data_IF_271375255744
#
_entry.id   IF_271375255744
#
_cell.length_a   1.000
_cell.length_b   1.000
_cell.length_c   1.000
_cell.angle_alpha   90.00
_cell.angle_beta   90.00
_cell.angle_gamma   90.00
#
_symmetry.space_group_name_H-M   'P 1'
#
loop_
_entity.id
_entity.type
_entity.pdbx_description
1 polymer ?
#
# COMPACT_ATOMS: atom_id res chain seq x y z
N UNK A 1 12.47 -7.36 8.86
CA UNK A 1 11.54 -6.49 8.08
C UNK A 1 10.51 -5.77 9.14
N UNK A 2 9.80 -6.17 9.36
CA UNK A 2 8.77 -5.01 10.58
C UNK A 2 9.33 -3.78 10.98
N UNK A 3 11.15 -4.25 11.68
CA UNK A 3 11.07 -2.83 12.29
C UNK A 3 11.81 -2.31 11.24
N UNK A 4 12.19 -2.45 9.78
CA UNK A 4 12.23 -1.38 8.81
C UNK A 4 11.25 -0.64 8.36
N UNK A 5 9.93 -1.60 8.36
CA UNK A 5 8.80 -0.68 7.75
C UNK A 5 8.26 0.27 8.97
N UNK A 6 8.14 -0.27 10.10
CA UNK A 6 8.44 0.28 11.27
C UNK A 6 9.33 2.02 10.96
N UNK A 7 10.27 1.98 10.99
CA UNK A 7 11.61 3.41 10.93
C UNK A 7 10.99 3.92 9.51
N UNK A 8 10.76 3.61 8.47
CA UNK A 8 10.45 4.34 7.44
C UNK A 8 9.39 4.92 7.09
N UNK A 9 8.15 4.00 7.73
CA UNK A 9 7.07 5.35 7.68
C UNK A 9 6.38 5.64 9.35
N UNK A 10 7.77 6.02 10.11
CA UNK A 10 7.52 6.26 11.38
C UNK A 10 6.81 8.13 11.39
N UNK A 11 5.78 8.12 11.95
CA UNK A 11 5.11 9.25 12.26
C UNK A 11 4.32 9.79 11.27
N UNK A 12 3.99 8.90 10.05
CA UNK A 12 3.23 9.11 8.86
C UNK A 12 1.67 9.19 9.49
N UNK A 13 0.99 9.93 9.32
CA UNK A 13 -0.56 10.27 9.46
C UNK A 13 -1.41 10.48 8.21
N UNK A 14 -2.74 10.13 8.15
CA UNK A 14 -3.33 9.85 7.33
C UNK A 14 -3.72 11.93 6.58
N UNK A 15 -4.04 12.45 7.43
CA UNK A 15 -4.69 14.20 7.32
C UNK A 15 -5.97 13.82 6.61
N UNK A 16 -5.48 14.20 5.02
CA UNK A 16 -6.73 14.83 4.59
C UNK A 16 -7.02 12.94 3.13
N UNK A 17 -5.68 12.82 3.68
CA UNK A 17 -5.41 11.32 2.63
C UNK A 17 -6.83 10.64 2.54
N UNK A 18 -7.27 10.15 1.47
CA UNK A 18 -8.39 8.53 1.45
C UNK A 18 -8.01 7.72 2.75
N UNK A 19 -9.67 7.59 3.72
CA UNK A 19 -9.30 6.66 4.25
C UNK A 19 -9.64 5.35 4.14
N UNK A 20 -9.21 4.20 5.02
CA UNK A 20 -9.90 3.19 5.02
C UNK A 20 -11.12 2.41 4.34
N UNK A 21 -12.50 3.27 4.78
CA UNK A 21 -14.40 3.07 4.39
C UNK A 21 -14.58 4.16 3.56
N UNK A 22 -13.30 5.38 3.17
CA UNK A 22 -14.01 6.00 2.04
C UNK A 22 -13.58 5.07 0.45
N UNK A 23 -12.49 4.51 0.70
CA UNK A 23 -12.30 3.36 -0.53
C UNK A 23 -13.47 2.57 -1.14
N UNK A 24 -14.34 1.90 0.45
CA UNK A 24 -15.39 1.28 -0.13
C UNK A 24 -16.36 1.94 -1.05
N UNK A 25 -16.73 3.23 -0.51
CA UNK A 25 -17.53 4.24 -0.72
C UNK A 25 -17.21 4.82 -2.29
N UNK A 26 -16.03 4.86 -2.70
CA UNK A 26 -15.53 5.08 -4.14
C UNK A 26 -15.58 4.21 -4.36
N UNK A 27 -15.67 3.13 -4.56
CA UNK A 27 -15.48 1.97 -5.44
C UNK A 27 -16.93 1.52 -5.55
N UNK A 28 -17.92 1.63 -4.99
CA UNK A 28 -19.51 1.87 -5.22
C UNK A 28 -19.91 3.32 -5.59
N UNK A 29 -19.33 3.92 -6.12
CA UNK A 29 -19.57 5.04 -6.85
C UNK A 29 -20.46 6.27 -5.91
N UNK A 30 -19.96 6.27 -4.33
CA UNK A 30 -20.77 7.04 -3.81
C UNK A 30 -20.52 8.11 -3.74
N UNK A 31 -21.24 8.99 -3.01
CA UNK A 31 -20.83 10.91 -3.23
C UNK A 31 -20.01 10.94 -2.34
N UNK A 32 -19.75 12.21 -1.86
CA UNK A 32 -18.76 13.09 -0.82
C UNK A 32 -19.50 12.87 0.25
N UNK A 33 -20.58 12.85 0.42
CA UNK A 33 -21.45 12.91 1.86
C UNK A 33 -21.56 11.07 2.69
N UNK A 34 -21.65 10.55 1.79
CA UNK A 34 -21.19 9.23 2.20
C UNK A 34 -19.89 9.27 2.68
N UNK A 35 -19.15 9.47 1.36
CA UNK A 35 -17.46 9.48 1.86
C UNK A 35 -17.04 9.95 3.37
N UNK A 36 -17.68 10.84 4.06
CA UNK A 36 -17.87 12.03 5.03
C UNK A 36 -17.96 11.30 5.94
N UNK A 37 -19.59 10.72 5.98
CA UNK A 37 -19.95 9.48 7.19
C UNK A 37 -18.95 8.47 7.26
N UNK A 38 -18.64 7.85 5.80
CA UNK A 38 -17.59 7.03 5.94
C UNK A 38 -16.25 6.54 6.74
N UNK A 39 -15.36 7.79 6.58
CA UNK A 39 -14.47 8.28 7.45
C UNK A 39 -14.06 8.48 8.66
N UNK A 40 -15.24 9.03 9.40
CA UNK A 40 -15.06 9.02 10.50
C UNK A 40 -14.95 7.89 11.62
N UNK A 41 -15.46 6.60 11.48
CA UNK A 41 -14.46 5.18 12.37
C UNK A 41 -13.28 5.48 11.82
N UNK A 42 -12.53 5.97 10.99
CA UNK A 42 -11.67 5.40 10.40
C UNK A 42 -9.87 5.61 11.54
N UNK A 43 -8.84 5.18 11.41
CA UNK A 43 -7.81 5.35 12.23
C UNK A 43 -7.05 6.11 11.30
N UNK A 44 -6.34 7.26 11.56
CA UNK A 44 -6.00 8.68 10.81
C UNK A 44 -4.37 8.44 11.38
N UNK A 45 -3.84 8.94 12.43
CA UNK A 45 -2.86 9.08 13.33
C UNK A 45 -2.04 8.11 13.50
N UNK A 46 -2.59 6.86 13.53
CA UNK A 46 -1.22 5.56 13.64
C UNK A 46 -1.47 4.45 13.47
N UNK A 47 -0.84 4.35 11.74
CA UNK A 47 -1.04 3.19 10.99
C UNK A 47 -0.80 1.67 11.36
N UNK A 48 -0.52 1.41 12.96
CA UNK A 48 -0.03 0.43 13.62
C UNK A 48 -0.76 -0.23 13.51
N UNK A 49 -1.68 0.40 13.96
CA UNK A 49 -3.29 -0.16 15.01
C UNK A 49 -3.84 -0.65 13.67
N UNK A 50 -4.10 -0.77 12.25
CA UNK A 50 -4.40 -1.19 11.17
C UNK A 50 -4.00 -3.06 11.15
N UNK A 51 -2.72 -2.98 11.43
CA UNK A 51 -2.04 -4.57 11.65
C UNK A 51 -2.87 -5.19 12.15
N UNK A 52 -3.84 -4.88 13.31
CA UNK A 52 -4.25 -5.63 14.15
C UNK A 52 -6.33 -5.42 13.49
N UNK A 53 -5.83 -4.51 12.41
CA UNK A 53 -7.76 -4.62 12.29
C UNK A 53 -7.84 -5.43 10.95
N UNK A 54 -8.92 -6.56 11.11
CA UNK A 54 -9.69 -7.51 9.98
C UNK A 54 -9.99 -7.05 9.04
N UNK A 55 -10.79 -5.26 9.20
CA UNK A 55 -10.51 -4.75 8.35
C UNK A 55 -9.87 -4.49 6.72
N UNK A 56 -8.92 -4.16 7.45
CA UNK A 56 -7.79 -3.71 6.74
C UNK A 56 -7.79 -4.78 5.47
N UNK A 57 -7.97 -6.02 5.48
CA UNK A 57 -7.88 -7.02 4.24
C UNK A 57 -9.10 -7.74 4.64
N UNK A 58 -10.20 -7.65 4.74
CA UNK A 58 -11.31 -7.90 4.67
C UNK A 58 -11.87 -6.86 2.98
N UNK A 59 -11.44 -5.42 2.93
CA UNK A 59 -11.80 -4.56 2.66
C UNK A 59 -10.59 -4.82 0.50
N UNK A 60 -10.11 -5.96 0.87
CA UNK A 60 -9.03 -5.95 -0.67
C UNK A 60 -9.97 -6.80 -0.78
N UNK A 61 -10.65 -6.48 -2.34
CA UNK A 61 -11.73 -6.70 -3.28
C UNK A 61 -13.01 -5.94 -3.62
N UNK A 62 -12.98 -4.77 -2.52
CA UNK A 62 -14.21 -4.31 -2.53
C UNK A 62 -13.67 -2.88 -1.85
N UNK A 63 -12.60 -2.34 -2.38
CA UNK A 63 -11.76 -1.37 -2.18
C UNK A 63 -10.43 -1.06 -1.79
N UNK A 64 -9.62 -0.27 -0.96
CA UNK A 64 -8.27 -0.87 -0.37
C UNK A 64 -7.42 -0.26 -1.50
N UNK A 65 -6.22 -0.64 -1.41
CA UNK A 65 -4.74 -0.53 -2.40
C UNK A 65 -5.51 0.50 -3.51
N UNK A 66 -6.38 -0.05 -4.04
CA UNK A 66 -6.79 0.74 -6.01
C UNK A 66 -7.48 1.95 -5.41
N UNK A 67 -8.03 2.35 -4.41
CA UNK A 67 -8.76 3.69 -4.59
C UNK A 67 -8.14 4.70 -3.28
N UNK A 68 -7.25 4.37 -2.92
CA UNK A 68 -6.44 5.47 -1.79
C UNK A 68 -5.83 6.67 -2.83
N UNK A 69 -5.94 7.97 -2.41
CA UNK A 69 -5.33 9.07 -3.14
C UNK A 69 -3.62 8.83 -2.24
N UNK A 70 -2.97 9.71 -2.87
CA UNK A 70 -1.17 9.24 -2.75
C UNK A 70 -0.96 9.46 -1.31
N UNK A 71 -1.64 10.63 -0.41
CA UNK A 71 -1.82 10.42 1.03
C UNK A 71 -2.27 9.29 1.67
N UNK A 72 -3.43 8.60 1.58
CA UNK A 72 -3.77 7.44 1.89
C UNK A 72 -3.27 6.45 1.65
N UNK A 73 -2.40 6.04 0.46
CA UNK A 73 -1.85 5.02 -0.03
C UNK A 73 -0.52 5.04 1.21
N UNK A 74 0.17 6.36 0.93
CA UNK A 74 1.05 6.61 2.46
C UNK A 74 0.96 5.91 3.37
N UNK A 75 -0.31 6.50 3.84
CA UNK A 75 -0.76 5.89 5.47
C UNK A 75 -0.99 4.25 5.63
N UNK A 76 -2.12 3.91 4.80
CA UNK A 76 -2.13 2.51 4.88
C UNK A 76 -1.12 1.41 4.23
N UNK A 77 -0.31 2.24 3.28
CA UNK A 77 0.83 0.98 2.95
C UNK A 77 1.19 -0.07 3.63
N UNK A 78 2.24 1.29 4.73
CA UNK A 78 2.93 0.09 5.89
C UNK A 78 2.07 -0.95 6.28
N UNK A 79 1.09 -0.65 6.73
CA UNK A 79 -0.25 -1.67 7.52
C UNK A 79 -0.29 -3.09 6.19
N UNK A 80 -0.43 -3.06 5.20
CA UNK A 80 -0.39 -3.98 4.25
C UNK A 80 1.10 -4.98 4.00
N UNK A 81 2.09 -4.08 3.74
CA UNK A 81 3.58 -4.45 4.17
C UNK A 81 3.98 -5.50 5.25
N UNK A 82 3.41 -4.84 6.28
CA UNK A 82 3.68 -5.47 7.90
C UNK A 82 2.71 -6.67 7.77
N UNK A 83 1.55 -6.51 7.31
CA UNK A 83 0.50 -8.21 7.26
C UNK A 83 1.02 -9.11 5.97
N UNK A 84 1.92 -8.88 4.61
CA UNK A 84 1.98 -9.60 3.85
C UNK A 84 3.19 -10.43 4.93
N UNK A 85 4.17 -9.74 5.52
CA UNK A 85 5.17 -10.17 6.49
C UNK A 85 5.28 -11.09 7.45
N UNK A 86 3.91 -11.14 8.31
CA UNK A 86 3.72 -11.39 9.48
C UNK A 86 2.75 -12.60 9.20
N UNK A 87 2.23 -12.94 8.71
CA UNK A 87 0.93 -14.04 8.60
C UNK A 87 0.42 -13.80 6.94
N UNK A 88 0.87 -14.74 6.69
CA UNK A 88 0.96 -15.18 5.21
C UNK A 88 -0.11 -16.84 4.92
N UNK A 89 -0.21 -17.25 6.15
CA UNK A 89 -1.38 -18.22 6.23
C UNK A 89 -2.68 -18.21 6.71
N UNK A 90 -2.95 -17.02 6.83
CA UNK A 90 -4.16 -16.39 7.21
C UNK A 90 -5.19 -16.03 6.17
N UNK A 91 -6.17 -16.75 6.27
CA UNK A 91 -7.30 -17.07 5.17
C UNK A 91 -7.37 -15.46 4.04
N UNK A 92 -7.04 -14.98 4.91
CA UNK A 92 -7.02 -13.28 3.45
C UNK A 92 -5.77 -12.63 3.08
N UNK A 93 -4.68 -13.80 3.17
CA UNK A 93 -3.46 -13.48 3.02
C UNK A 93 -3.05 -13.09 1.05
N UNK A 94 -4.10 -14.01 0.53
CA UNK A 94 -3.95 -14.20 -1.08
C UNK A 94 -4.50 -13.09 -1.50
N UNK A 95 -5.03 -12.00 -0.52
CA UNK A 95 -6.37 -10.81 -1.06
C UNK A 95 -5.13 -9.53 -0.68
N UNK A 96 -4.42 -9.68 -0.28
CA UNK A 96 -3.60 -8.72 0.71
C UNK A 96 -2.40 -8.41 -0.57
N UNK A 97 -1.81 -10.06 -1.08
CA UNK A 97 -0.53 -9.83 -1.52
C UNK A 97 -0.96 -9.56 -3.03
N UNK A 98 -1.97 -10.08 -3.96
CA UNK A 98 -2.39 -9.83 -4.79
C UNK A 98 -2.31 -8.47 -4.63
N UNK A 99 -3.44 -7.85 -4.16
CA UNK A 99 -3.65 -5.97 -4.07
C UNK A 99 -1.78 -5.78 -3.96
N UNK A 100 -0.89 -6.03 -2.89
CA UNK A 100 0.45 -5.28 -2.86
C UNK A 100 1.10 -5.58 -4.37
N UNK A 101 1.05 -7.20 -5.07
CA UNK A 101 1.66 -7.27 -6.27
C UNK A 101 0.85 -6.35 -7.31
N UNK A 102 0.03 -6.28 -7.73
CA UNK A 102 -0.79 -4.86 -8.73
C UNK A 102 -0.59 -3.52 -8.68
N UNK A 103 -0.19 -3.13 -7.26
CA UNK A 103 -0.39 -1.92 -7.09
C UNK A 103 1.11 -1.37 -7.00
N UNK A 104 2.33 -2.53 -6.67
CA UNK A 104 3.20 -2.10 -6.78
C UNK A 104 4.39 -2.47 -7.70
N UNK A 105 3.70 -3.01 -8.54
CA UNK A 105 4.89 -3.69 -9.98
C UNK A 105 3.84 -3.23 -10.88
N UNK A 106 2.49 -2.87 -10.94
CA UNK A 106 1.95 -2.15 -12.47
C UNK A 106 1.87 -0.88 -12.31
N UNK A 107 2.96 -0.21 -12.95
CA UNK A 107 3.42 1.85 -13.26
C UNK A 107 2.68 1.95 -13.83
N UNK A 108 1.44 2.18 -14.42
CA UNK A 108 0.20 2.75 -14.57
C UNK A 108 0.34 4.74 -14.43
N UNK A 109 0.24 5.38 -15.00
CA UNK A 109 0.14 7.04 -14.51
C UNK A 109 -0.04 7.22 -13.26
N UNK A 110 -1.56 6.47 -13.21
CA UNK A 110 -2.15 6.43 -11.77
C UNK A 110 -1.44 5.90 -11.04
N UNK A 111 -0.52 4.79 -11.13
CA UNK A 111 -0.41 4.07 -9.70
C UNK A 111 0.97 5.02 -9.52
N UNK A 112 1.74 5.45 -11.02
CA UNK A 112 3.39 6.44 -10.36
C UNK A 112 2.91 7.63 -9.99
N UNK A 113 1.77 8.34 -9.84
CA UNK A 113 1.40 9.07 -9.34
C UNK A 113 1.18 9.42 -7.86
N UNK A 114 0.57 8.59 -7.58
CA UNK A 114 0.24 8.53 -6.33
C UNK A 114 1.50 7.77 -5.04
N UNK A 115 2.06 6.84 -5.76
CA UNK A 115 3.45 6.10 -5.42
C UNK A 115 4.69 6.96 -5.03
N UNK A 116 4.80 8.39 -6.17
CA UNK A 116 5.24 9.84 -5.84
C UNK A 116 6.20 10.19 -4.93
N UNK A 117 4.76 10.58 -3.87
CA UNK A 117 5.12 10.70 -2.43
C UNK A 117 6.02 10.05 -1.77
N UNK A 118 6.30 8.89 -2.10
CA UNK A 118 6.73 7.83 -0.94
C UNK A 118 8.39 8.96 -1.22
N UNK A 119 9.07 9.03 0.21
CA UNK A 119 10.30 9.18 0.82
C UNK A 119 11.08 8.42 -0.47
N UNK A 120 12.53 8.21 -0.66
CA UNK A 120 13.68 7.85 -0.24
C UNK A 120 13.47 6.92 0.72
N UNK A 121 13.21 6.69 1.52
CA UNK A 121 13.84 6.02 3.41
C UNK A 121 12.61 4.82 2.69
N UNK A 122 11.29 5.21 2.23
CA UNK A 122 10.01 4.83 2.07
C UNK A 122 9.72 3.73 1.03
N UNK A 123 10.76 4.19 -0.44
CA UNK A 123 10.81 3.51 -1.32
C UNK A 123 11.90 2.16 -1.63
N UNK A 124 13.03 2.69 -0.75
CA UNK A 124 14.14 1.48 -0.40
C UNK A 124 13.16 0.12 0.92
N UNK A 125 12.19 0.52 1.95
CA UNK A 125 11.60 -0.42 1.88
C UNK A 125 10.31 -1.15 1.54
N UNK A 126 9.60 -0.79 0.27
CA UNK A 126 9.22 -1.28 -0.33
C UNK A 126 9.87 -2.34 -0.95
N UNK A 127 10.84 -1.50 -1.82
CA UNK A 127 11.85 -2.21 -2.51
C UNK A 127 12.06 -3.69 -1.52
N UNK A 128 12.63 -3.60 -0.51
CA UNK A 128 13.46 -4.90 0.35
C UNK A 128 11.81 -5.63 0.80
N UNK A 129 10.70 -5.25 1.04
CA UNK A 129 9.64 -6.05 1.43
C UNK A 129 9.48 -6.64 -0.26
N UNK A 130 9.40 -6.11 -0.95
CA UNK A 130 9.28 -7.04 -2.50
C UNK A 130 10.15 -7.91 -2.74
N UNK A 131 11.15 -7.51 -2.76
CA UNK A 131 12.41 -8.51 -2.61
C UNK A 131 12.25 -9.85 -1.64
N UNK A 132 11.93 -9.65 -0.22
CA UNK A 132 11.60 -10.40 0.63
C UNK A 132 10.64 -11.18 0.29
N UNK A 133 9.34 -11.03 -0.09
CA UNK A 133 8.18 -11.19 -0.45
C UNK A 133 8.56 -12.40 -2.01
N UNK A 134 8.97 -11.71 -3.07
CA UNK A 134 9.68 -12.70 -3.92
C UNK A 134 10.62 -13.89 -3.63
N UNK A 135 11.48 -14.15 -2.73
CA UNK A 135 12.33 -15.01 -1.73
C UNK A 135 11.46 -16.03 -0.80
N UNK A 136 10.67 -15.45 -0.04
CA UNK A 136 10.09 -16.08 0.69
C UNK A 136 9.21 -16.89 0.54
N UNK A 137 8.61 -16.77 -0.74
CA UNK A 137 7.32 -16.76 -1.09
C UNK A 137 7.73 -17.56 -2.83
N UNK A 138 8.68 -18.18 -2.83
CA UNK A 138 9.44 -18.24 -4.02
C UNK A 138 8.42 -17.24 -5.14
N UNK A 139 8.32 -16.50 -5.36
CA UNK A 139 7.26 -15.85 -5.95
C UNK A 139 7.97 -15.64 -8.27
N UNK A 140 7.54 -16.64 -9.24
CA UNK A 140 8.08 -16.44 -10.16
C UNK A 140 7.42 -14.85 -10.98
N UNK A 141 7.74 -13.72 -11.21
CA UNK A 141 7.14 -13.06 -11.75
C UNK A 141 8.42 -11.73 -12.61
N UNK A 142 8.14 -11.85 -13.79
CA UNK A 142 9.16 -10.85 -14.29
C UNK A 142 9.24 -9.21 -13.65
N UNK A 143 7.17 -9.10 -13.96
CA UNK A 143 6.67 -7.30 -13.60
C UNK A 143 7.57 -7.50 -12.17
N UNK A 144 7.32 -8.32 -11.16
CA UNK A 144 8.58 -8.09 -10.06
C UNK A 144 9.55 -7.76 -10.03
N UNK A 145 10.52 -8.57 -10.78
CA UNK A 145 12.20 -7.90 -10.84
C UNK A 145 12.51 -7.19 -11.54
N UNK A 146 11.14 -6.72 -12.49
CA UNK A 146 11.55 -5.67 -13.54
C UNK A 146 11.25 -4.52 -12.22
N UNK A 147 10.00 -4.00 -11.21
CA UNK A 147 9.85 -3.56 -10.36
C UNK A 147 10.75 -3.27 -9.52
N UNK A 148 11.52 -4.29 -8.71
CA UNK A 148 12.39 -4.01 -7.37
C UNK A 148 13.64 -3.60 -8.23
N UNK A 149 14.16 -3.80 -9.42
CA UNK A 149 15.25 -3.46 -9.73
C UNK A 149 15.54 -1.84 -10.68
N UNK A 150 14.15 -1.57 -11.44
CA UNK A 150 13.53 0.05 -12.03
C UNK A 150 13.42 0.69 -10.94
N UNK A 151 11.64 0.67 -11.11
CA UNK A 151 10.85 1.62 -10.07
C UNK A 151 11.56 2.22 -8.22
N UNK A 152 11.02 0.80 -7.96
CA UNK A 152 11.82 0.82 -6.25
C UNK A 152 13.50 1.35 -6.12
N UNK A 153 14.04 1.22 -7.03
CA UNK A 153 15.65 1.54 -6.98
C UNK A 153 16.28 2.69 -7.15
N UNK A 154 15.51 2.82 -8.27
CA UNK A 154 15.45 4.73 -8.85
C UNK A 154 15.05 5.98 -7.54
N UNK A 155 15.80 6.70 -7.43
CA UNK A 155 15.50 7.63 -6.37
C UNK A 155 13.89 8.29 -7.35
N UNK A 156 13.58 9.41 -6.69
CA UNK A 156 12.51 10.17 -6.57
C UNK A 156 12.76 11.30 -7.69
N UNK A 157 12.79 10.63 -9.06
CA UNK A 157 13.88 11.88 -9.88
C UNK A 157 13.98 10.82 -11.35
N UNK A 158 13.61 9.95 -11.40
CA UNK A 158 14.44 9.37 -12.48
C UNK A 158 13.13 8.62 -13.47
N UNK A 159 11.97 9.32 -13.45
CA UNK A 159 10.69 8.99 -14.74
C UNK A 159 11.45 10.40 -15.34
N UNK A 160 12.45 10.10 -16.63
CA UNK A 160 11.78 11.18 -17.72
C UNK A 160 12.56 9.96 -19.05
N UNK A 161 11.38 9.91 -19.52
CA UNK A 161 12.02 9.35 -21.34
C UNK A 161 11.93 8.11 -21.42
N UNK A 162 10.42 7.99 -21.84
CA UNK A 162 10.51 7.10 -23.03
C UNK A 162 9.60 7.96 -24.03
#
# INVERSE_FOLDING_TARGET
MLTAIKDAFRGVELGSGVSLHETVVIDNYGGSAERTAARLPDEKRDWQRLVSDPELARIGGVGGLNFYDAAGLRFHLPAYLSLAVIDFERADAGIVLESLMFNLTHFSEYNVGRLSILSAPQRQCVRDVLAFLRTEYELESEELDEAIAGYWSCGPGAASQA
#
